data_IF_805873107469
#
_entry.id   IF_805873107469
#
_cell.length_a   1.000
_cell.length_b   1.000
_cell.length_c   1.000
_cell.angle_alpha   90.00
_cell.angle_beta   90.00
_cell.angle_gamma   90.00
#
_symmetry.space_group_name_H-M   'P 1'
#
loop_
_entity.id
_entity.type
_entity.pdbx_description
1 polymer ?
#
# COMPACT_ATOMS: atom_id res chain seq x y z
N UNK A 1 34.26 -18.34 -21.01
CA UNK A 1 34.59 -16.67 -20.52
C UNK A 1 33.20 -16.37 -20.57
N UNK A 2 32.30 -15.96 -19.69
CA UNK A 2 31.44 -15.16 -19.72
C UNK A 2 31.41 -13.78 -20.41
N UNK A 3 30.78 -13.37 -21.21
CA UNK A 3 30.77 -11.93 -21.78
C UNK A 3 29.96 -11.07 -20.72
N UNK A 4 30.73 -10.21 -19.42
CA UNK A 4 29.88 -8.98 -19.59
C UNK A 4 28.61 -8.23 -20.41
N UNK A 5 27.73 -8.19 -20.18
CA UNK A 5 26.70 -7.13 -21.43
C UNK A 5 26.77 -6.29 -20.17
N UNK A 6 27.82 -5.45 -20.33
CA UNK A 6 27.11 -3.96 -20.74
C UNK A 6 26.47 -3.34 -21.19
N UNK A 7 24.98 -3.31 -19.27
CA UNK A 7 23.69 -2.68 -20.49
C UNK A 7 24.14 -1.46 -21.03
N UNK A 8 23.74 -1.39 -22.22
CA UNK A 8 23.50 -0.46 -23.31
C UNK A 8 22.60 1.15 -22.36
N UNK A 9 23.57 1.97 -21.52
CA UNK A 9 23.24 3.17 -21.11
C UNK A 9 22.01 3.71 -22.74
N UNK A 10 21.35 3.76 -22.06
CA UNK A 10 20.31 4.20 -23.29
C UNK A 10 20.61 5.99 -22.70
N UNK A 11 21.30 6.61 -23.96
CA UNK A 11 21.61 7.78 -24.07
C UNK A 11 19.66 8.44 -23.47
N UNK A 12 19.57 8.76 -22.27
CA UNK A 12 18.21 9.27 -22.23
C UNK A 12 18.07 10.28 -23.19
N UNK A 13 17.58 10.43 -24.05
CA UNK A 13 16.93 11.78 -24.89
C UNK A 13 16.93 12.54 -24.07
N UNK A 14 17.02 13.61 -24.15
CA UNK A 14 16.75 14.66 -22.95
C UNK A 14 15.79 16.06 -23.79
N UNK A 15 14.47 15.78 -23.48
CA UNK A 15 13.40 16.84 -24.09
C UNK A 15 13.16 18.08 -23.71
N UNK A 16 11.87 19.08 -24.02
CA UNK A 16 11.58 20.47 -24.07
C UNK A 16 10.04 20.45 -23.88
N UNK A 17 9.90 20.63 -22.63
CA UNK A 17 8.32 21.50 -22.41
C UNK A 17 8.71 22.82 -23.26
N UNK A 18 7.67 23.33 -24.25
CA UNK A 18 7.62 24.55 -24.50
C UNK A 18 6.61 25.63 -24.73
N UNK A 19 6.72 26.78 -24.56
CA UNK A 19 5.06 27.36 -24.74
C UNK A 19 5.25 28.60 -26.08
N UNK A 20 4.50 28.46 -27.02
CA UNK A 20 3.73 29.95 -27.87
C UNK A 20 3.53 30.93 -27.01
N UNK A 21 4.10 31.95 -27.42
CA UNK A 21 3.23 33.58 -27.13
C UNK A 21 2.98 34.00 -27.58
N UNK A 22 2.34 34.82 -27.63
CA UNK A 22 1.73 35.67 -28.84
C UNK A 22 2.44 36.95 -28.64
N UNK A 23 3.24 37.70 -29.68
CA UNK A 23 4.53 38.61 -29.87
C UNK A 23 3.73 40.18 -29.53
N UNK A 24 2.38 40.10 -29.51
CA UNK A 24 1.56 41.19 -29.50
C UNK A 24 1.25 41.47 -27.91
N UNK A 25 1.34 40.48 -27.26
CA UNK A 25 1.05 40.69 -25.82
C UNK A 25 1.89 39.83 -24.96
N UNK A 26 2.80 39.15 -25.19
CA UNK A 26 3.37 38.10 -24.37
C UNK A 26 2.50 37.20 -23.64
N UNK A 27 1.26 36.99 -23.99
CA UNK A 27 0.47 35.60 -23.32
C UNK A 27 0.86 34.48 -24.25
N UNK A 28 0.84 33.45 -23.08
CA UNK A 28 0.96 32.35 -23.29
C UNK A 28 0.32 31.72 -23.92
N UNK A 29 0.38 31.15 -25.26
CA UNK A 29 -1.43 30.72 -25.86
C UNK A 29 -0.74 29.40 -26.06
N UNK A 30 -0.23 28.58 -26.13
CA UNK A 30 0.23 27.14 -25.90
C UNK A 30 0.90 26.99 -25.39
N UNK A 31 0.81 25.62 -25.03
CA UNK A 31 1.99 24.42 -24.37
C UNK A 31 2.02 23.45 -25.51
N UNK A 32 3.40 22.82 -25.38
CA UNK A 32 3.39 21.61 -26.18
C UNK A 32 5.07 20.66 -25.63
N UNK A 33 5.40 19.45 -26.66
CA UNK A 33 6.28 19.18 -25.93
C UNK A 33 7.25 18.55 -26.89
N UNK A 34 9.02 18.43 -27.13
CA UNK A 34 9.44 18.43 -28.31
C UNK A 34 10.75 17.43 -28.11
N UNK A 35 11.21 17.03 -29.04
CA UNK A 35 12.49 15.87 -28.65
C UNK A 35 14.05 16.36 -29.26
N UNK A 36 13.24 17.36 -30.29
CA UNK A 36 13.94 17.98 -31.36
C UNK A 36 14.59 19.56 -31.18
N UNK A 37 14.67 20.03 -32.06
CA UNK A 37 14.70 21.77 -31.68
C UNK A 37 14.09 22.89 -31.88
N UNK A 38 13.76 23.72 -30.79
CA UNK A 38 12.31 24.82 -30.93
C UNK A 38 12.09 25.29 -32.20
N UNK A 39 12.73 25.64 -32.79
CA UNK A 39 12.89 26.03 -34.08
C UNK A 39 12.55 25.38 -35.38
N UNK A 40 12.42 24.07 -35.42
CA UNK A 40 12.20 22.93 -36.21
C UNK A 40 11.11 22.48 -35.70
N UNK A 41 10.58 22.74 -34.24
CA UNK A 41 9.04 22.70 -34.23
C UNK A 41 8.21 24.05 -34.36
N UNK A 42 8.87 25.17 -34.28
CA UNK A 42 7.71 26.23 -34.49
C UNK A 42 7.19 25.99 -35.97
N UNK A 43 8.45 25.72 -37.02
CA UNK A 43 8.32 25.77 -37.97
C UNK A 43 7.01 24.74 -38.38
N UNK A 44 7.27 23.37 -37.68
CA UNK A 44 6.27 22.80 -37.70
C UNK A 44 4.48 22.99 -37.40
N UNK A 45 4.41 23.69 -36.94
CA UNK A 45 3.44 24.53 -36.36
C UNK A 45 2.56 25.52 -36.75
N UNK A 46 3.52 25.84 -38.01
CA UNK A 46 3.19 27.20 -38.75
C UNK A 46 2.93 26.62 -40.25
N UNK A 47 3.42 25.16 -40.24
CA UNK A 47 2.85 24.66 -41.55
C UNK A 47 1.49 23.40 -40.99
N UNK A 48 1.90 23.05 -39.76
CA UNK A 48 0.23 22.04 -39.63
C UNK A 48 0.25 22.12 -38.26
N UNK A 49 -0.70 23.29 -37.78
CA UNK A 49 -1.15 23.40 -36.74
C UNK A 49 -2.03 22.51 -36.58
N UNK A 50 -1.80 22.13 -35.21
CA UNK A 50 -2.40 20.71 -34.38
C UNK A 50 -4.31 21.24 -34.13
N UNK A 51 -4.41 22.31 -34.04
CA UNK A 51 -6.24 22.13 -33.68
C UNK A 51 -6.25 23.78 -34.51
N UNK A 52 -8.03 23.63 -35.06
CA UNK A 52 -8.41 24.98 -35.78
C UNK A 52 -7.96 26.32 -34.56
N UNK A 53 -8.72 26.34 -33.99
CA UNK A 53 -8.22 27.23 -32.99
C UNK A 53 -6.66 27.85 -33.47
N UNK A 54 -5.74 27.24 -32.76
CA UNK A 54 -4.55 27.46 -33.00
C UNK A 54 -4.06 28.02 -34.81
N UNK A 55 -5.00 27.05 -36.09
CA UNK A 55 -4.30 27.73 -36.98
C UNK A 55 -5.39 29.23 -37.46
N UNK A 56 -6.53 29.53 -36.98
CA UNK A 56 -7.12 30.38 -37.07
C UNK A 56 -6.17 31.87 -36.13
N UNK A 57 -5.85 31.32 -35.10
CA UNK A 57 -4.75 32.66 -34.33
C UNK A 57 -3.13 32.71 -35.08
N UNK A 58 -2.82 31.55 -35.81
CA UNK A 58 -1.57 31.21 -36.64
C UNK A 58 -1.81 32.26 -37.66
N UNK A 59 -2.43 32.31 -38.59
CA UNK A 59 -3.03 33.25 -39.63
C UNK A 59 -3.69 34.74 -38.97
N UNK A 60 -4.39 34.70 -38.20
CA UNK A 60 -4.05 36.68 -37.44
C UNK A 60 -2.76 36.83 -37.02
N UNK A 61 -1.89 36.09 -36.88
CA UNK A 61 -0.42 37.11 -36.55
C UNK A 61 0.21 36.88 -37.94
N UNK A 62 -0.26 36.30 -38.97
CA UNK A 62 0.33 36.39 -40.36
C UNK A 62 -0.42 36.95 -41.40
N UNK A 63 -1.54 37.38 -41.18
CA UNK A 63 -2.14 38.64 -41.68
C UNK A 63 -1.76 40.08 -41.19
N UNK A 64 -1.11 39.39 -39.83
CA UNK A 64 -0.37 41.04 -39.55
C UNK A 64 1.07 40.99 -39.34
N UNK A 65 2.16 40.47 -40.31
CA UNK A 65 2.95 40.48 -40.71
C UNK A 65 3.84 39.64 -39.59
N UNK A 66 3.21 39.15 -38.23
CA UNK A 66 3.88 38.58 -37.11
C UNK A 66 3.89 37.07 -36.82
N UNK A 67 5.05 36.28 -36.16
CA UNK A 67 5.36 35.15 -35.51
C UNK A 67 4.84 34.90 -34.50
N UNK A 68 4.74 34.07 -33.63
CA UNK A 68 4.54 33.41 -32.54
C UNK A 68 6.12 33.28 -31.77
N UNK A 69 6.33 33.45 -30.82
CA UNK A 69 7.71 33.35 -30.43
C UNK A 69 7.23 32.00 -29.58
N UNK A 70 8.55 30.61 -30.02
CA UNK A 70 8.70 29.97 -28.90
C UNK A 70 9.88 30.04 -27.31
N UNK A 71 9.51 29.23 -26.39
CA UNK A 71 10.18 29.34 -25.35
C UNK A 71 10.30 28.28 -24.22
N UNK A 72 11.60 27.81 -24.25
CA UNK A 72 11.36 26.80 -23.48
C UNK A 72 10.60 26.75 -21.73
N UNK A 73 9.62 26.14 -21.50
CA UNK A 73 9.36 26.14 -19.70
C UNK A 73 10.35 25.15 -19.23
N UNK A 74 10.32 24.16 -19.78
CA UNK A 74 11.44 23.15 -18.61
C UNK A 74 11.94 22.51 -19.88
N UNK A 75 13.50 22.59 -19.59
CA UNK A 75 14.24 22.09 -20.96
C UNK A 75 14.94 20.35 -19.68
N UNK A 76 15.79 19.75 -20.10
CA UNK A 76 15.87 18.44 -20.19
C UNK A 76 15.22 17.84 -19.39
N UNK A 77 14.14 17.26 -19.80
CA UNK A 77 13.45 16.60 -19.34
C UNK A 77 13.35 15.46 -19.57
N UNK A 78 13.52 14.48 -19.00
CA UNK A 78 13.77 12.84 -19.49
C UNK A 78 12.17 12.46 -20.70
N UNK A 79 12.41 11.30 -21.30
CA UNK A 79 11.65 11.43 -22.79
C UNK A 79 10.93 10.68 -21.94
N UNK A 80 10.75 9.54 -21.35
CA UNK A 80 9.79 9.11 -20.65
C UNK A 80 8.63 9.77 -19.50
N UNK A 81 9.19 10.79 -19.33
CA UNK A 81 8.68 12.03 -18.25
C UNK A 81 7.81 13.21 -18.74
N UNK A 82 7.99 13.08 -20.62
CA UNK A 82 7.72 14.05 -20.87
C UNK A 82 6.02 15.15 -21.44
N UNK A 83 5.57 13.31 -21.31
CA UNK A 83 3.99 13.45 -21.20
C UNK A 83 3.58 14.28 -20.36
N UNK A 84 3.75 13.23 -18.87
CA UNK A 84 3.42 14.15 -17.35
C UNK A 84 3.66 16.01 -17.21
N UNK A 85 5.01 15.75 -17.80
CA UNK A 85 5.40 17.30 -17.25
C UNK A 85 4.75 18.23 -18.68
N UNK A 86 4.44 17.80 -19.81
CA UNK A 86 3.65 18.77 -20.42
C UNK A 86 2.00 18.98 -19.71
N UNK A 87 1.34 17.92 -19.55
CA UNK A 87 0.08 18.25 -19.03
C UNK A 87 0.22 18.87 -18.13
N UNK A 88 1.26 18.43 -16.68
CA UNK A 88 1.60 19.21 -15.79
C UNK A 88 1.48 20.80 -15.67
N UNK A 89 2.29 20.94 -17.00
CA UNK A 89 2.68 22.74 -17.07
C UNK A 89 1.17 23.25 -17.83
N UNK A 90 -0.09 22.67 -18.45
CA UNK A 90 -0.93 22.78 -19.01
C UNK A 90 -1.60 22.94 -17.82
N UNK A 91 -1.95 21.87 -16.79
CA UNK A 91 -2.69 22.36 -15.73
C UNK A 91 -2.29 23.49 -14.61
N UNK A 92 -1.00 23.72 -14.70
CA UNK A 92 -0.29 25.01 -14.11
C UNK A 92 -0.67 26.57 -14.49
N UNK A 93 -0.63 26.77 -15.85
CA UNK A 93 -0.99 28.06 -16.53
C UNK A 93 -2.85 27.81 -16.51
N UNK A 94 -3.23 26.74 -17.02
CA UNK A 94 -4.78 26.87 -16.79
C UNK A 94 -5.28 27.48 -15.60
N UNK A 95 -5.10 27.01 -14.76
CA UNK A 95 -5.57 27.34 -13.16
C UNK A 95 -4.85 28.62 -13.06
N UNK A 96 -3.47 29.06 -13.70
CA UNK A 96 -3.53 30.40 -13.43
C UNK A 96 -4.30 31.89 -14.42
N UNK A 97 -5.51 31.03 -15.06
CA UNK A 97 -5.89 31.90 -15.94
C UNK A 97 -5.47 32.20 -16.96
N UNK A 98 -4.35 31.00 -17.81
CA UNK A 98 -3.98 31.74 -19.29
C UNK A 98 -4.74 30.74 -20.58
N UNK A 99 -5.27 31.86 -21.35
CA UNK A 99 -5.90 31.45 -21.98
C UNK A 99 -5.29 30.48 -23.47
N UNK A 100 -5.40 29.26 -22.92
CA UNK A 100 -4.73 28.33 -23.76
C UNK A 100 -5.38 27.53 -25.26
N UNK A 101 -4.81 27.64 -25.84
CA UNK A 101 -5.24 27.03 -27.15
C UNK A 101 -5.47 24.82 -26.96
N UNK A 102 -5.01 24.63 -25.99
CA UNK A 102 -4.63 23.06 -25.41
C UNK A 102 -6.11 23.07 -25.61
N UNK A 103 -7.21 23.30 -25.78
CA UNK A 103 -8.31 22.83 -25.46
C UNK A 103 -9.00 21.52 -25.00
N UNK A 104 -8.27 20.51 -25.59
CA UNK A 104 -7.87 18.90 -25.38
C UNK A 104 -7.34 18.27 -24.32
N UNK A 105 -6.28 19.12 -24.30
CA UNK A 105 -4.79 18.84 -23.10
C UNK A 105 -5.68 19.71 -21.85
N UNK A 106 -6.34 21.18 -21.55
CA UNK A 106 -6.75 21.53 -20.64
C UNK A 106 -7.84 20.59 -19.60
N UNK A 107 -8.66 20.15 -20.74
CA UNK A 107 -9.51 19.22 -19.79
C UNK A 107 -9.25 17.94 -19.62
N UNK A 108 -8.08 17.46 -19.86
CA UNK A 108 -7.65 16.19 -19.35
C UNK A 108 -6.93 16.41 -18.20
N UNK A 109 -6.11 17.84 -18.36
CA UNK A 109 -5.12 18.26 -17.22
C UNK A 109 -5.94 18.76 -15.89
N UNK A 110 -6.80 19.57 -15.96
CA UNK A 110 -7.78 19.80 -15.18
C UNK A 110 -8.24 18.46 -14.50
N UNK A 111 -8.82 17.73 -15.27
CA UNK A 111 -9.49 15.96 -14.83
C UNK A 111 -8.23 15.34 -14.06
N UNK A 112 -6.96 14.99 -14.25
CA UNK A 112 -6.19 14.53 -13.73
C UNK A 112 -6.14 15.07 -12.22
N UNK A 113 -5.36 16.43 -12.44
CA UNK A 113 -5.57 17.64 -11.19
C UNK A 113 -6.27 16.86 -9.95
N UNK A 114 -8.43 17.13 -10.53
CA UNK A 114 -9.00 16.67 -9.98
C UNK A 114 -8.84 15.66 -9.02
N UNK A 115 -8.55 14.51 -9.87
CA UNK A 115 -8.33 12.64 -9.26
C UNK A 115 -7.39 13.26 -8.38
N UNK A 116 -5.98 13.28 -8.63
CA UNK A 116 -4.69 13.29 -7.49
C UNK A 116 -5.23 14.37 -6.73
N UNK A 117 -6.15 15.63 -6.31
CA UNK A 117 -6.38 16.16 -5.10
C UNK A 117 -7.47 15.23 -4.28
N UNK A 118 -8.37 14.43 -5.32
CA UNK A 118 -9.68 13.30 -4.69
C UNK A 118 -8.27 12.20 -4.40
N UNK A 119 -7.57 12.04 -4.58
CA UNK A 119 -6.79 10.66 -4.26
C UNK A 119 -5.75 11.10 -2.76
N UNK A 120 -5.49 12.74 -2.83
CA UNK A 120 -4.94 13.28 -1.70
C UNK A 120 -5.16 13.40 -0.47
N UNK A 121 -6.42 14.17 -0.67
CA UNK A 121 -8.33 13.99 -0.19
C UNK A 121 -8.21 13.08 0.63
N UNK A 122 -8.55 11.47 -0.31
CA UNK A 122 -8.87 10.25 0.51
C UNK A 122 -7.73 9.63 1.36
N UNK A 123 -6.32 9.78 0.83
CA UNK A 123 -5.40 9.27 1.76
C UNK A 123 -5.34 10.29 3.07
N UNK A 124 -5.33 11.63 2.79
CA UNK A 124 -5.47 12.40 4.28
C UNK A 124 -6.97 12.17 5.10
N UNK A 125 -8.13 11.68 4.69
CA UNK A 125 -8.90 11.25 4.97
C UNK A 125 -8.75 10.45 6.03
N UNK A 126 -8.23 8.48 5.59
CA UNK A 126 -7.69 7.43 6.02
C UNK A 126 -6.55 7.78 7.12
N UNK A 127 -5.38 8.65 6.85
CA UNK A 127 -4.75 9.18 7.38
C UNK A 127 -5.60 9.59 9.17
N UNK A 128 -6.40 10.46 8.84
CA UNK A 128 -6.94 10.54 10.32
C UNK A 128 -8.44 9.73 11.24
N UNK A 129 -8.82 9.21 9.97
CA UNK A 129 -9.39 7.59 11.12
C UNK A 129 -8.26 7.24 11.45
N UNK A 130 -7.12 6.72 11.07
CA UNK A 130 -5.77 5.45 11.49
C UNK A 130 -5.85 6.05 13.16
N UNK A 131 -5.18 7.66 13.08
CA UNK A 131 -4.91 8.43 13.95
C UNK A 131 -6.22 8.39 15.15
N UNK A 132 -7.31 8.54 14.46
CA UNK A 132 -8.88 8.53 15.88
C UNK A 132 -8.70 6.80 16.31
N UNK A 133 -8.67 6.27 15.46
CA UNK A 133 -8.74 4.59 16.14
C UNK A 133 -7.69 4.49 16.76
N UNK A 134 -6.32 4.61 16.50
CA UNK A 134 -5.00 4.70 17.31
C UNK A 134 -5.74 5.64 18.70
N UNK A 135 -5.84 6.50 18.52
CA UNK A 135 -6.01 7.51 19.85
C UNK A 135 -6.97 6.89 20.93
N UNK A 136 -8.06 6.34 20.20
CA UNK A 136 -9.27 5.74 20.72
C UNK A 136 -8.56 4.50 21.42
N UNK A 137 -7.72 4.23 21.65
CA UNK A 137 -7.35 2.28 22.47
C UNK A 137 -7.33 1.40 21.84
N UNK A 138 -7.72 1.76 20.02
CA UNK A 138 -8.08 0.85 19.35
C UNK A 138 -6.70 0.03 18.97
N UNK A 139 -5.62 0.29 19.52
CA UNK A 139 -4.16 -0.26 19.27
C UNK A 139 -4.44 -1.74 19.29
N UNK A 140 -3.39 -2.13 18.34
CA UNK A 140 -3.54 -4.09 18.65
C UNK A 140 -3.45 -4.18 19.67
N UNK A 141 -4.51 -5.10 20.24
CA UNK A 141 -4.82 -6.26 21.30
C UNK A 141 -3.38 -6.92 21.00
N UNK A 142 -2.86 -7.57 22.16
CA UNK A 142 -1.86 -8.48 21.81
C UNK A 142 -2.20 -9.75 21.63
N UNK A 143 -1.25 -10.31 20.86
CA UNK A 143 -2.24 -11.97 20.28
C UNK A 143 -2.48 -12.96 21.58
N UNK A 144 -3.75 -13.56 21.16
CA UNK A 144 -3.99 -14.48 22.29
C UNK A 144 -2.61 -15.07 23.01
N UNK A 145 -2.58 -15.27 23.89
CA UNK A 145 -1.88 -16.39 24.20
C UNK A 145 -2.46 -17.83 24.06
N UNK A 146 -2.18 -18.41 23.10
CA UNK A 146 -2.49 -19.78 22.08
C UNK A 146 -0.46 -20.28 23.10
N UNK A 147 -1.01 -21.12 23.83
CA UNK A 147 -0.24 -22.08 24.80
C UNK A 147 -0.32 -23.20 23.49
N UNK A 148 0.16 -22.94 22.42
CA UNK A 148 0.35 -24.18 21.22
C UNK A 148 1.37 -24.75 21.13
N UNK A 149 1.23 -26.24 21.92
CA UNK A 149 2.97 -26.61 21.51
C UNK A 149 2.88 -27.66 20.48
N UNK A 150 3.76 -27.83 19.91
CA UNK A 150 4.09 -28.67 18.66
C UNK A 150 4.17 -30.00 19.02
N UNK A 151 3.07 -30.85 18.55
CA UNK A 151 3.51 -32.33 19.47
C UNK A 151 4.53 -32.91 19.05
N UNK A 152 5.48 -33.82 19.24
CA UNK A 152 6.58 -34.43 19.19
C UNK A 152 6.64 -35.26 17.63
N UNK A 153 5.62 -35.67 17.92
CA UNK A 153 5.00 -36.21 16.50
C UNK A 153 4.76 -35.35 15.09
N UNK A 154 4.05 -34.41 15.11
CA UNK A 154 4.26 -33.39 13.98
C UNK A 154 5.59 -32.80 13.80
N UNK A 155 6.60 -32.22 15.12
CA UNK A 155 7.87 -32.04 14.85
C UNK A 155 8.45 -32.65 14.08
N UNK A 156 8.93 -34.42 14.58
CA UNK A 156 9.37 -35.67 13.79
C UNK A 156 9.07 -35.57 12.31
N UNK A 157 8.09 -35.62 12.21
CA UNK A 157 7.61 -35.53 10.74
C UNK A 157 7.97 -34.29 10.00
N UNK A 158 7.82 -33.34 10.28
CA UNK A 158 8.26 -32.23 9.69
C UNK A 158 9.54 -31.83 9.54
N UNK A 159 10.45 -32.14 10.63
CA UNK A 159 11.96 -32.70 10.27
C UNK A 159 12.53 -33.45 9.32
N UNK A 160 11.60 -34.71 9.57
CA UNK A 160 11.61 -35.63 8.40
C UNK A 160 11.97 -35.23 7.00
N UNK A 161 10.68 -34.50 6.78
CA UNK A 161 9.70 -34.23 5.10
C UNK A 161 11.31 -32.76 4.96
N UNK A 162 11.47 -32.02 5.92
CA UNK A 162 12.29 -30.86 5.72
C UNK A 162 13.73 -31.50 4.91
N UNK A 163 14.70 -32.70 5.93
CA UNK A 163 16.16 -32.69 5.89
C UNK A 163 15.80 -33.77 4.81
N UNK A 164 14.64 -34.29 3.97
CA UNK A 164 14.60 -35.30 3.07
C UNK A 164 15.22 -35.00 1.91
N UNK A 165 16.42 -35.53 1.48
CA UNK A 165 17.19 -35.43 0.02
C UNK A 165 16.15 -35.56 -1.37
N UNK A 166 16.07 -34.38 -2.10
CA UNK A 166 15.51 -34.04 -3.40
C UNK A 166 16.12 -35.34 -3.88
N UNK A 167 15.04 -36.02 -4.91
CA UNK A 167 14.85 -36.80 -5.68
C UNK A 167 15.18 -36.72 -7.11
N UNK A 168 16.15 -36.03 -7.73
CA UNK A 168 16.57 -34.84 -8.69
C UNK A 168 16.11 -35.92 -10.26
N UNK A 169 15.89 -37.23 -10.35
CA UNK A 169 15.15 -38.12 -11.06
C UNK A 169 14.05 -37.76 -11.73
N UNK A 170 12.96 -37.23 -10.24
CA UNK A 170 11.38 -37.56 -10.94
C UNK A 170 10.64 -35.65 -10.77
N UNK A 171 11.41 -35.18 -10.75
CA UNK A 171 10.98 -33.22 -10.90
C UNK A 171 11.98 -32.06 -10.18
N UNK A 172 11.64 -31.52 -11.11
CA UNK A 172 12.93 -30.69 -10.65
C UNK A 172 12.78 -29.94 -9.27
N UNK A 173 13.40 -29.25 -8.89
CA UNK A 173 14.18 -29.15 -7.39
C UNK A 173 13.04 -28.22 -6.90
N UNK A 174 12.81 -27.01 -7.67
CA UNK A 174 11.39 -25.81 -7.34
C UNK A 174 10.08 -26.81 -6.57
N UNK A 175 10.18 -27.71 -8.14
CA UNK A 175 8.40 -28.63 -7.77
C UNK A 175 8.47 -29.37 -6.75
N UNK A 176 9.74 -30.18 -6.10
CA UNK A 176 9.86 -31.02 -5.06
C UNK A 176 9.69 -30.35 -3.61
N UNK A 177 10.69 -29.02 -3.89
CA UNK A 177 10.46 -27.88 -2.69
C UNK A 177 8.92 -27.65 -2.35
N UNK A 178 8.13 -27.05 -3.64
CA UNK A 178 6.21 -26.91 -3.56
C UNK A 178 5.69 -28.15 -2.50
N UNK A 179 6.36 -29.30 -2.95
CA UNK A 179 5.38 -30.56 -2.63
C UNK A 179 6.09 -30.63 -1.00
N UNK A 180 7.03 -30.62 -0.30
CA UNK A 180 7.60 -30.91 1.19
C UNK A 180 7.07 -29.95 1.48
N UNK A 181 6.76 -28.57 0.97
CA UNK A 181 5.88 -27.62 1.78
C UNK A 181 4.53 -27.87 2.14
N UNK A 182 3.66 -28.32 0.81
CA UNK A 182 2.53 -28.73 1.52
C UNK A 182 2.10 -29.95 2.09
N UNK A 183 2.60 -30.50 1.98
CA UNK A 183 3.03 -31.84 3.01
C UNK A 183 3.37 -31.33 4.33
N UNK A 184 4.27 -30.69 4.52
CA UNK A 184 4.52 -30.02 5.84
C UNK A 184 3.64 -28.96 6.08
N UNK A 185 3.11 -28.20 5.63
CA UNK A 185 1.60 -26.92 6.25
C UNK A 185 0.78 -28.35 6.35
N UNK A 186 0.49 -29.18 5.82
CA UNK A 186 -0.56 -30.05 6.32
C UNK A 186 -0.93 -30.82 7.56
N UNK A 187 0.28 -30.95 7.93
CA UNK A 187 1.06 -31.83 9.50
C UNK A 187 1.11 -30.39 9.91
N UNK A 188 1.44 -29.39 10.08
CA UNK A 188 1.41 -28.39 11.00
C UNK A 188 0.17 -28.00 11.06
N UNK A 189 -0.96 -27.47 10.35
CA UNK A 189 -2.30 -27.20 10.62
C UNK A 189 -2.82 -28.03 11.21
N UNK A 190 -2.87 -29.47 10.63
CA UNK A 190 -3.37 -30.31 11.35
C UNK A 190 -3.57 -30.86 13.12
N UNK A 191 -2.21 -30.61 13.50
CA UNK A 191 -2.09 -30.18 14.62
C UNK A 191 -2.04 -29.15 15.64
N UNK A 192 -2.15 -27.42 14.66
CA UNK A 192 -2.24 -26.39 15.60
C UNK A 192 -4.25 -26.15 15.26
N UNK A 193 -4.32 -26.64 14.26
CA UNK A 193 -6.13 -26.52 14.29
C UNK A 193 -7.21 -26.24 15.68
N UNK A 194 -6.86 -27.39 16.46
CA UNK A 194 -7.41 -27.50 17.48
C UNK A 194 -7.12 -26.23 18.84
N UNK A 195 -6.31 -25.83 18.55
CA UNK A 195 -6.09 -24.70 19.31
C UNK A 195 -6.00 -23.37 18.37
N UNK A 196 -5.95 -23.20 17.37
CA UNK A 196 -6.35 -22.06 16.21
C UNK A 196 -7.81 -21.96 16.72
N UNK A 197 -8.43 -20.67 17.31
CA UNK A 197 -9.72 -19.95 17.04
C UNK A 197 -10.67 -20.49 16.10
N UNK A 198 -11.93 -20.67 16.29
CA UNK A 198 -12.63 -20.92 14.76
C UNK A 198 -12.99 -19.83 14.22
N UNK A 199 -11.27 -19.10 13.11
CA UNK A 199 -12.09 -18.71 12.24
C UNK A 199 -13.04 -19.11 11.02
N UNK A 200 -13.89 -18.94 10.66
CA UNK A 200 -15.27 -19.14 9.85
C UNK A 200 -14.45 -19.64 8.35
N UNK A 201 -14.92 -20.81 8.41
CA UNK A 201 -14.15 -21.64 7.06
C UNK A 201 -13.79 -20.82 5.51
N UNK A 202 -12.97 -19.51 5.72
CA UNK A 202 -12.76 -19.03 4.76
C UNK A 202 -11.12 -19.89 3.85
N UNK A 203 -11.93 -20.56 2.91
CA UNK A 203 -11.18 -21.12 2.23
C UNK A 203 -9.52 -20.48 1.57
N UNK A 204 -10.07 -19.30 1.58
CA UNK A 204 -8.80 -18.41 1.50
C UNK A 204 -7.81 -18.16 2.28
N UNK A 205 -8.34 -18.11 3.77
CA UNK A 205 -7.70 -18.28 4.85
C UNK A 205 -6.39 -19.42 5.08
N UNK A 206 -6.86 -20.73 4.54
CA UNK A 206 -6.28 -21.99 4.50
C UNK A 206 -5.32 -22.02 4.13
N UNK A 207 -5.13 -21.17 2.79
CA UNK A 207 -4.21 -20.70 1.68
C UNK A 207 -3.12 -19.66 1.92
N UNK A 208 -3.41 -18.71 2.66
CA UNK A 208 -2.70 -18.19 3.77
C UNK A 208 -1.50 -18.59 4.94
N UNK A 209 -2.60 -19.19 4.98
CA UNK A 209 -2.00 -19.73 6.76
C UNK A 209 -1.09 -20.86 6.16
N UNK A 210 -1.27 -21.59 5.01
CA UNK A 210 -0.02 -22.18 4.42
C UNK A 210 1.26 -21.97 3.87
N UNK A 211 0.83 -20.97 3.54
CA UNK A 211 1.74 -19.86 2.82
C UNK A 211 2.67 -19.00 3.77
N UNK A 212 2.42 -18.61 4.84
CA UNK A 212 2.71 -17.99 5.97
C UNK A 212 3.43 -19.50 6.65
N UNK A 213 3.44 -20.34 7.11
CA UNK A 213 3.66 -21.39 7.52
C UNK A 213 5.09 -21.70 6.65
N UNK A 214 4.95 -22.01 5.12
CA UNK A 214 5.75 -22.26 4.16
C UNK A 214 6.71 -21.22 4.44
N UNK A 215 6.58 -19.95 4.80
CA UNK A 215 7.91 -18.85 4.48
C UNK A 215 8.36 -18.96 5.95
N UNK A 216 7.87 -19.27 7.46
CA UNK A 216 8.07 -19.51 8.33
C UNK A 216 9.47 -20.52 8.48
N UNK A 217 8.79 -21.48 7.50
CA UNK A 217 10.01 -22.74 7.86
C UNK A 217 11.01 -22.25 7.06
N UNK A 218 11.36 -21.70 5.35
CA UNK A 218 11.86 -21.26 4.87
C UNK A 218 12.63 -19.62 5.43
N UNK A 219 12.31 -18.98 6.23
CA UNK A 219 13.26 -18.09 6.85
C UNK A 219 13.76 -18.33 7.97
N UNK A 220 13.57 -19.73 8.64
CA UNK A 220 14.21 -20.31 9.94
C UNK A 220 15.37 -20.97 9.02
N UNK A 221 16.39 -20.12 9.89
CA UNK A 221 17.75 -20.76 9.26
C UNK A 221 18.35 -22.31 10.00
N UNK A 222 17.63 -22.30 11.30
CA UNK A 222 17.50 -23.47 11.85
C UNK A 222 16.23 -23.25 12.90
N UNK A 223 15.09 -23.91 12.40
CA UNK A 223 13.53 -23.93 13.07
C UNK A 223 13.79 -25.04 14.59
N UNK A 224 13.44 -24.36 15.21
CA UNK A 224 13.11 -24.97 16.55
C UNK A 224 11.27 -25.09 16.46
N UNK A 225 10.98 -26.51 17.55
CA UNK A 225 9.91 -26.55 17.64
C UNK A 225 9.10 -25.88 18.26
N UNK A 226 9.53 -24.78 19.19
CA UNK A 226 8.68 -23.73 19.53
C UNK A 226 8.81 -22.30 19.01
N UNK A 227 9.77 -21.96 18.38
CA UNK A 227 10.23 -21.08 17.01
C UNK A 227 9.06 -21.08 16.13
N UNK A 228 8.57 -22.65 15.54
CA UNK A 228 7.46 -22.80 14.40
C UNK A 228 6.13 -22.87 15.01
N UNK A 229 6.17 -23.41 16.45
CA UNK A 229 4.77 -23.14 17.53
C UNK A 229 4.61 -21.58 17.72
N UNK A 230 5.18 -20.85 17.79
CA UNK A 230 4.97 -19.72 18.28
C UNK A 230 4.97 -18.37 17.28
N UNK A 231 5.53 -18.56 15.74
CA UNK A 231 5.03 -18.70 14.42
C UNK A 231 3.46 -18.93 13.79
N UNK A 232 3.38 -19.95 14.08
CA UNK A 232 2.08 -20.77 13.89
C UNK A 232 0.61 -20.00 14.48
N UNK A 233 1.03 -19.82 16.49
CA UNK A 233 0.31 -19.26 16.93
C UNK A 233 -0.07 -17.85 16.65
N UNK A 234 0.70 -17.04 15.89
CA UNK A 234 1.15 -15.61 15.65
C UNK A 234 0.14 -15.64 14.53
N UNK A 235 -0.40 -16.48 13.60
CA UNK A 235 -0.96 -16.33 12.30
C UNK A 235 -1.66 -15.31 11.99
N UNK A 236 -3.15 -16.54 12.75
CA UNK A 236 -4.41 -16.17 12.98
C UNK A 236 -4.78 -14.48 13.52
N UNK A 237 -3.46 -13.96 14.58
CA UNK A 237 -3.14 -12.97 15.00
C UNK A 237 -2.91 -11.40 14.13
N UNK A 238 -2.05 -11.98 13.17
CA UNK A 238 -1.57 -11.17 11.83
C UNK A 238 -3.07 -10.89 11.16
N UNK A 239 -3.51 -12.04 10.86
CA UNK A 239 -4.71 -11.82 9.81
C UNK A 239 -5.72 -11.54 10.40
N UNK A 240 -6.20 -11.66 11.18
CA UNK A 240 -7.66 -10.91 12.15
C UNK A 240 -7.34 -9.61 12.66
N UNK A 241 -6.17 -9.53 13.54
CA UNK A 241 -6.07 -8.38 14.01
C UNK A 241 -4.86 -7.08 13.30
N UNK A 242 -3.66 -7.60 12.66
CA UNK A 242 -2.26 -6.93 12.50
C UNK A 242 -2.89 -6.30 10.92
N UNK A 243 -3.60 -7.19 10.06
CA UNK A 243 -3.52 -7.03 8.55
C UNK A 243 -4.97 -5.87 8.42
N UNK A 244 -5.76 -6.09 8.96
CA UNK A 244 -6.80 -4.62 8.80
C UNK A 244 -5.81 -3.22 9.19
N UNK A 245 -4.73 -2.95 10.29
CA UNK A 245 -3.75 -2.20 10.44
C UNK A 245 -3.38 -1.86 9.23
N UNK A 246 -2.59 -2.99 8.36
CA UNK A 246 -1.69 -3.09 7.76
C UNK A 246 -2.32 -1.75 6.53
N UNK A 247 -3.44 -2.64 6.24
CA UNK A 247 -4.52 -2.09 5.23
C UNK A 247 -4.66 -0.47 5.46
N UNK A 248 -5.16 -0.61 6.97
CA UNK A 248 -5.49 1.25 6.96
C UNK A 248 -4.14 1.69 6.99
N UNK A 249 -2.87 1.67 7.18
CA UNK A 249 -1.49 2.14 6.97
C UNK A 249 -1.08 2.22 5.21
N UNK A 250 -1.24 1.70 4.94
CA UNK A 250 -1.36 1.72 3.63
C UNK A 250 -1.99 2.94 2.87
N UNK A 251 -3.31 2.71 3.01
CA UNK A 251 -4.40 3.86 2.42
C UNK A 251 -4.07 5.39 2.82
N UNK A 252 -3.56 5.09 4.23
CA UNK A 252 -3.37 6.15 4.80
C UNK A 252 -1.91 7.06 4.29
N UNK A 253 -1.36 6.03 3.49
CA UNK A 253 0.37 6.82 3.24
C UNK A 253 1.29 6.51 4.19
N UNK A 254 1.16 5.71 5.11
CA UNK A 254 1.89 5.88 6.34
C UNK A 254 2.57 4.24 6.76
N UNK A 255 3.63 4.32 7.25
CA UNK A 255 4.66 2.99 7.48
C UNK A 255 3.51 1.41 7.61
N UNK A 256 3.72 0.72 6.58
CA UNK A 256 2.61 -0.38 6.74
C UNK A 256 3.77 -1.86 7.07
N UNK A 257 5.16 -1.98 6.87
CA UNK A 257 5.54 -2.81 7.22
C UNK A 257 6.84 -2.24 8.14
N UNK A 258 7.26 -3.66 8.78
CA UNK A 258 8.79 -3.27 9.68
C UNK A 258 8.53 -2.90 10.71
N UNK A 259 9.70 -1.98 11.11
CA UNK A 259 9.89 -1.90 12.81
C UNK A 259 9.33 -0.06 12.55
N UNK A 260 9.47 0.66 11.70
CA UNK A 260 8.62 1.58 11.64
C UNK A 260 6.50 1.87 11.96
N UNK A 261 6.30 1.01 11.02
CA UNK A 261 4.38 -0.01 11.33
C UNK A 261 4.47 -0.66 12.97
N UNK A 262 5.31 -0.83 13.49
CA UNK A 262 5.44 -1.51 14.77
C UNK A 262 5.28 -0.27 15.60
N UNK A 263 6.18 0.54 15.39
CA UNK A 263 6.27 1.82 16.31
C UNK A 263 4.95 2.96 16.39
N UNK A 264 4.37 2.54 15.06
CA UNK A 264 3.34 3.56 14.67
C UNK A 264 2.26 3.09 15.48
N UNK A 265 1.99 1.57 15.20
CA UNK A 265 0.41 0.85 14.94
C UNK A 265 0.55 0.44 16.91
N UNK A 266 1.53 0.87 18.03
CA UNK A 266 1.43 0.11 19.22
C UNK A 266 2.51 1.15 19.75
N UNK A 267 2.38 1.40 20.98
CA UNK A 267 3.19 1.44 22.12
C UNK A 267 3.76 0.75 23.10
N UNK A 268 3.32 -0.52 22.50
CA UNK A 268 3.59 -1.90 23.46
C UNK A 268 4.85 -2.65 23.38
N UNK A 269 5.96 -2.47 23.55
CA UNK A 269 7.38 -2.71 23.56
C UNK A 269 7.48 -4.58 23.31
N UNK A 270 6.34 -5.38 23.44
CA UNK A 270 6.48 -6.75 23.37
C UNK A 270 5.59 -7.08 22.52
N UNK A 271 4.54 -6.49 21.83
CA UNK A 271 3.74 -6.39 20.62
C UNK A 271 5.03 -5.82 19.21
N UNK A 272 5.63 -4.92 19.26
CA UNK A 272 6.42 -4.55 18.27
C UNK A 272 7.53 -5.24 18.38
N UNK A 273 8.13 -5.88 19.06
CA UNK A 273 9.04 -6.94 19.09
C UNK A 273 8.53 -8.07 18.06
N UNK A 274 7.52 -8.86 18.28
CA UNK A 274 6.53 -9.47 17.86
C UNK A 274 6.52 -9.23 15.94
N UNK A 275 6.41 -8.24 16.11
CA UNK A 275 5.88 -7.62 14.86
C UNK A 275 7.00 -7.51 13.97
N UNK A 276 8.06 -7.22 14.45
CA UNK A 276 9.54 -7.05 13.68
C UNK A 276 9.84 -8.36 13.33
N UNK A 277 9.51 -9.36 14.46
CA UNK A 277 10.16 -10.92 14.75
C UNK A 277 9.14 -11.26 13.44
N UNK A 278 8.15 -10.96 13.26
CA UNK A 278 6.76 -11.98 12.62
C UNK A 278 7.31 -10.89 10.80
N UNK A 279 7.33 -9.77 10.73
CA UNK A 279 8.39 -9.64 9.32
C UNK A 279 9.23 -9.84 8.94
N UNK A 280 10.39 -10.12 9.70
CA UNK A 280 11.56 -10.72 9.09
C UNK A 280 11.35 -11.81 8.72
N UNK A 281 10.17 -12.83 8.96
CA UNK A 281 9.82 -14.18 8.39
C UNK A 281 9.17 -13.88 7.30
N UNK A 282 8.13 -13.02 7.03
CA UNK A 282 6.91 -12.67 6.12
C UNK A 282 7.60 -11.82 5.23
N UNK A 283 8.41 -11.45 5.10
CA UNK A 283 9.34 -10.50 4.07
C UNK A 283 9.80 -11.14 2.86
N UNK A 284 10.45 -12.42 3.14
CA UNK A 284 10.57 -13.00 2.37
C UNK A 284 9.56 -14.17 1.31
N UNK A 285 8.29 -13.68 1.59
CA UNK A 285 6.82 -14.18 1.11
C UNK A 285 6.19 -13.10 0.28
N UNK A 286 6.02 -12.08 1.10
CA UNK A 286 5.77 -11.10 0.23
C UNK A 286 6.51 -10.26 -0.86
N UNK A 287 7.33 -10.96 -1.31
CA UNK A 287 8.38 -10.70 -2.39
C UNK A 287 7.67 -11.00 -3.42
N UNK A 288 6.61 -12.35 -3.60
CA UNK A 288 5.82 -13.04 -4.43
C UNK A 288 4.63 -11.68 -4.80
N UNK A 289 4.75 -11.48 -6.18
CA UNK A 289 3.63 -11.34 -6.76
C UNK A 289 2.49 -11.23 -6.48
N UNK A 290 1.68 -10.66 -5.19
CA UNK A 290 0.10 -11.20 -5.30
C UNK A 290 -0.07 -10.58 -6.35
N UNK A 291 -0.94 -11.37 -7.84
CA UNK A 291 -1.81 -11.07 -8.89
C UNK A 291 -3.30 -10.14 -8.17
N UNK A 292 -2.57 -8.69 -8.70
CA UNK A 292 -4.22 -8.01 -8.32
C UNK A 292 -4.97 -8.75 -8.78
N UNK A 293 -6.68 -9.15 -7.90
CA UNK A 293 -7.27 -9.47 -7.91
C UNK A 293 -8.31 -7.87 -8.43
N UNK A 294 -8.70 -7.85 -9.90
CA UNK A 294 -8.90 -7.11 -10.99
C UNK A 294 -10.12 -5.94 -10.38
N UNK A 295 -10.82 -6.90 -9.88
CA UNK A 295 -12.42 -6.54 -9.36
C UNK A 295 -12.67 -5.48 -7.96
N UNK A 296 -11.41 -5.43 -7.22
CA UNK A 296 -12.01 -5.04 -5.74
C UNK A 296 -11.93 -3.81 -5.08
N UNK A 297 -11.58 -2.56 -5.76
CA UNK A 297 -11.46 -1.12 -5.38
C UNK A 297 -11.98 -0.05 -6.36
N UNK A 298 -13.56 -0.09 -6.57
CA UNK A 298 -13.77 1.15 -6.85
C UNK A 298 -14.74 1.56 -5.75
N UNK A 299 -13.95 2.27 -4.85
CA UNK A 299 -14.24 2.98 -3.31
C UNK A 299 -15.45 4.10 -3.51
N UNK A 300 -15.94 4.58 -4.86
CA UNK A 300 -17.07 5.42 -4.90
C UNK A 300 -18.32 5.07 -3.72
N UNK A 301 -18.62 3.59 -3.68
CA UNK A 301 -19.68 3.43 -2.80
C UNK A 301 -19.58 3.11 -1.22
N UNK A 302 -18.30 2.73 -1.20
CA UNK A 302 -17.88 1.55 -0.37
C UNK A 302 -17.67 2.24 1.24
N UNK A 303 -17.28 3.74 1.85
CA UNK A 303 -16.88 4.40 2.50
C UNK A 303 -17.91 3.40 4.15
N UNK A 304 -19.27 3.40 4.03
CA UNK A 304 -20.17 2.57 4.88
C UNK A 304 -19.89 1.15 4.97
N UNK A 305 -18.88 0.40 4.02
CA UNK A 305 -18.94 -0.83 4.50
C UNK A 305 -17.88 -1.54 5.44
N UNK A 306 -16.62 -0.61 4.83
CA UNK A 306 -15.44 -0.68 6.14
C UNK A 306 -15.32 -0.03 7.08
N UNK A 307 -16.25 0.69 7.12
CA UNK A 307 -16.69 1.35 8.45
C UNK A 307 -17.13 -0.13 9.33
N UNK A 308 -17.97 -0.81 8.87
CA UNK A 308 -19.10 -2.02 9.41
C UNK A 308 -17.83 -2.67 9.56
N UNK A 309 -17.07 -3.50 8.76
CA UNK A 309 -15.68 -4.15 9.18
C UNK A 309 -14.50 -3.66 10.52
N UNK A 310 -14.41 -2.69 10.36
CA UNK A 310 -13.86 -2.30 11.47
C UNK A 310 -14.64 -1.97 12.83
N UNK A 311 -15.39 -1.45 12.49
CA UNK A 311 -16.35 -1.54 14.11
C UNK A 311 -16.48 -3.07 14.47
N UNK A 312 -16.78 -4.08 13.42
CA UNK A 312 -17.05 -5.46 14.20
C UNK A 312 -15.62 -6.39 14.46
N UNK A 313 -14.72 -6.00 14.16
CA UNK A 313 -13.28 -6.19 14.82
C UNK A 313 -12.85 -5.50 15.70
N UNK A 314 -13.30 -3.92 16.06
CA UNK A 314 -12.90 -3.45 16.90
C UNK A 314 -14.13 -3.71 18.46
N UNK A 315 -15.42 -4.33 18.06
CA UNK A 315 -16.34 -4.66 18.77
C UNK A 315 -16.27 -5.93 19.24
N UNK A 316 -15.72 -6.95 19.33
CA UNK A 316 -15.14 -7.99 19.82
C UNK A 316 -15.01 -7.60 21.51
N UNK A 317 -16.09 -7.86 22.02
CA UNK A 317 -16.04 -7.35 23.85
C UNK A 317 -14.42 -8.08 24.60
N UNK A 318 -13.41 -6.80 24.71
CA UNK A 318 -13.14 -7.47 25.51
C UNK A 318 -13.34 -7.25 27.17
N UNK A 319 -13.53 -8.57 27.03
CA UNK A 319 -14.07 -8.88 28.29
C UNK A 319 -13.41 -8.12 29.62
N UNK A 320 -13.82 -7.36 30.36
CA UNK A 320 -13.90 -6.55 31.68
C UNK A 320 -13.01 -7.42 32.46
N UNK A 321 -11.59 -6.87 32.24
CA UNK A 321 -10.28 -7.41 33.15
C UNK A 321 -10.99 -7.32 34.79
N UNK A 322 -11.43 -8.69 35.02
CA UNK A 322 -11.78 -8.93 36.57
C UNK A 322 -10.87 -8.15 37.83
N UNK A 323 -11.59 -7.03 37.86
CA UNK A 323 -10.72 -5.94 39.08
C UNK A 323 -10.21 -7.09 39.86
N UNK A 324 -8.86 -6.93 40.26
CA UNK A 324 -8.17 -7.05 41.70
C UNK A 324 -8.99 -6.73 43.29
N UNK A 325 -9.66 -7.38 43.77
CA UNK A 325 -10.44 -7.38 44.97
C UNK A 325 -9.22 -6.42 45.75
N UNK A 326 -9.07 -5.62 46.29
CA UNK A 326 -8.37 -4.90 47.44
C UNK A 326 -9.23 -5.02 48.58
N UNK A 327 -8.95 -5.42 50.17
CA UNK A 327 -9.51 -5.91 50.47
C UNK A 327 -9.81 -4.45 51.56
N UNK A 328 -11.18 -4.84 52.15
CA UNK A 328 -11.88 -4.07 53.13
C UNK A 328 -11.28 -3.51 54.33
N UNK A 329 -10.85 -2.29 54.49
CA UNK A 329 -11.26 -1.56 55.47
C UNK A 329 -12.55 -0.79 55.49
N UNK A 330 -12.95 -1.30 56.95
CA UNK A 330 -14.12 -0.74 58.03
C UNK A 330 -14.36 0.62 58.09
N UNK A 331 -15.13 1.19 57.89
CA UNK A 331 -15.62 2.50 58.67
C UNK A 331 -16.93 2.61 58.84
N UNK A 332 -17.16 2.26 60.06
CA UNK A 332 -18.35 2.57 60.93
C UNK A 332 -19.39 4.44 60.75
N UNK A 333 -20.32 4.40 60.64
CA UNK A 333 -21.67 5.62 61.22
C UNK A 333 -22.55 5.60 60.85
N UNK A 334 -23.65 5.67 61.10
CA UNK A 334 -24.74 5.40 60.93
C UNK A 334 -26.15 6.12 60.42
N UNK A 335 -27.10 5.55 60.30
CA UNK A 335 -28.59 5.74 59.87
C UNK A 335 -28.89 6.62 60.70
N UNK A 336 -29.22 7.82 60.38
CA UNK A 336 -30.80 8.75 61.12
C UNK A 336 -31.11 9.19 59.94
N UNK A 337 -32.41 9.20 59.05
CA UNK A 337 -34.47 9.09 60.21
C UNK A 337 -34.80 10.62 59.69
N UNK A 338 -35.68 10.64 59.30
CA UNK A 338 -36.88 11.96 58.84
C UNK A 338 -36.95 12.72 58.12
N UNK A 339 -37.98 13.13 57.16
CA UNK A 339 -39.12 13.87 57.02
C UNK A 339 -38.86 14.96 55.59
N UNK A 340 -39.44 15.23 54.70
CA UNK A 340 -41.19 15.21 54.49
C UNK A 340 -41.23 16.86 54.87
N UNK A 341 -41.80 17.75 53.71
CA UNK A 341 -41.82 18.76 53.02
C UNK A 341 -41.46 19.42 52.64
N UNK A 342 -41.65 20.38 51.38
CA UNK A 342 -42.85 20.71 50.74
C UNK A 342 -42.76 19.99 49.04
#
# INVERSE_FOLDING_TARGET
MAGTVVPFRHAQLMAIVYGLFDPRTDALRYIGRTTGTLAARLAGHRGHPPSPAMRRWLDDLRAAGLVPRITPLRDNVPAEELADAELTAIAEHALAGADLLNEAGVATALCALREQRRAAQRTAGWRRLAEELRSAGAGLAAPWPVDYALSPKTWDVVHTLATRPVDSSRYSEEVQRTFRYSEICDWLLRDARPALPPVHHDADLHEEINTCVAGAYEALTAPTPDAVAAYISAVPWLRIVVAPWRGLAQYAGLPHEGSEFASWVTGDPSIQEQLIRLDAVASPLAKRPTRPRGDELDPGGGAGRARGRLRRAALIPLGRAAGHSTPAIGSTFPRSASRMYR
#
